data_IF_593903624153
#
_entry.id   IF_593903624153
#
_cell.length_a   1.000
_cell.length_b   1.000
_cell.length_c   1.000
_cell.angle_alpha   90.00
_cell.angle_beta   90.00
_cell.angle_gamma   90.00
#
_symmetry.space_group_name_H-M   'P 1'
#
loop_
_entity.id
_entity.type
_entity.pdbx_description
1 polymer ?
#
# COMPACT_ATOMS: atom_id res chain seq x y z
N UNK A 1 25.97 -37.48 13.37
CA UNK A 1 24.59 -37.38 13.31
C UNK A 1 24.31 -35.87 14.00
N UNK A 2 23.91 -35.24 13.55
CA UNK A 2 23.33 -35.01 11.92
C UNK A 2 22.63 -32.89 12.25
N UNK A 3 23.15 -32.30 11.77
CA UNK A 3 22.39 -31.14 11.36
C UNK A 3 23.15 -30.42 10.03
N UNK A 4 22.28 -30.86 8.99
CA UNK A 4 22.16 -29.84 8.02
C UNK A 4 21.18 -28.55 8.26
N UNK A 5 21.38 -27.35 7.18
CA UNK A 5 20.84 -26.32 7.51
C UNK A 5 21.69 -25.01 7.99
N UNK A 6 22.63 -24.51 7.29
CA UNK A 6 22.95 -23.26 7.36
C UNK A 6 22.23 -22.80 5.46
N UNK A 7 21.00 -22.65 5.44
CA UNK A 7 20.57 -21.82 4.33
C UNK A 7 20.73 -20.62 4.22
N UNK A 8 21.52 -20.18 2.80
CA UNK A 8 22.19 -19.04 2.29
C UNK A 8 22.73 -17.66 3.74
N UNK A 9 24.07 -18.24 4.02
CA UNK A 9 24.86 -16.91 3.97
C UNK A 9 24.88 -16.23 2.86
N UNK A 10 23.90 -15.51 2.62
CA UNK A 10 23.69 -13.97 1.29
C UNK A 10 24.89 -13.40 1.94
N UNK A 11 25.80 -13.63 0.81
CA UNK A 11 26.70 -12.51 0.98
C UNK A 11 26.51 -10.99 1.35
N UNK A 12 26.63 -10.73 2.82
CA UNK A 12 26.05 -9.64 3.56
C UNK A 12 26.99 -8.24 2.25
N UNK A 13 28.04 -8.70 2.07
CA UNK A 13 28.84 -7.66 0.77
C UNK A 13 27.84 -7.18 -0.67
N UNK A 14 27.06 -8.59 -1.01
CA UNK A 14 26.81 -8.73 -1.80
C UNK A 14 24.77 -8.07 -1.58
N UNK A 15 24.53 -7.92 -0.87
CA UNK A 15 23.11 -7.44 0.41
C UNK A 15 23.65 -5.88 -0.06
N UNK A 16 24.38 -5.29 0.61
CA UNK A 16 25.10 -3.65 0.70
C UNK A 16 25.19 -3.40 -0.58
N UNK A 17 25.93 -4.17 -1.82
CA UNK A 17 26.24 -3.79 -2.71
C UNK A 17 24.86 -3.46 -3.74
N UNK A 18 23.64 -4.58 -3.42
CA UNK A 18 22.29 -4.34 -3.95
C UNK A 18 21.56 -3.45 -3.35
N UNK A 19 21.76 -2.72 -2.39
CA UNK A 19 21.27 -1.77 -1.65
C UNK A 19 21.21 -0.14 -2.18
N UNK A 20 22.90 0.05 -1.95
CA UNK A 20 22.74 0.89 -2.87
C UNK A 20 22.92 1.14 -4.45
N UNK A 21 22.94 0.24 -5.06
CA UNK A 21 21.97 0.43 -5.90
C UNK A 21 20.94 0.48 -6.11
N UNK A 22 19.60 0.16 -5.20
CA UNK A 22 18.72 0.62 -5.71
C UNK A 22 18.61 2.27 -5.30
N UNK A 23 19.30 2.58 -4.30
CA UNK A 23 19.23 3.83 -3.51
C UNK A 23 19.61 4.92 -4.49
N UNK A 24 20.59 4.75 -5.59
CA UNK A 24 21.22 5.11 -6.44
C UNK A 24 19.88 5.05 -7.83
N UNK A 25 19.45 4.48 -7.70
CA UNK A 25 17.95 4.19 -8.54
C UNK A 25 17.05 5.48 -8.45
N UNK A 26 16.58 5.06 -7.21
CA UNK A 26 15.77 6.09 -6.83
C UNK A 26 15.46 7.58 -6.68
N UNK A 27 17.15 7.92 -6.15
CA UNK A 27 17.27 9.07 -5.35
C UNK A 27 17.58 10.28 -6.91
N UNK A 28 17.17 9.84 -8.17
CA UNK A 28 17.39 10.54 -9.32
C UNK A 28 16.01 10.61 -9.75
N UNK A 29 14.84 9.34 -9.33
CA UNK A 29 13.93 9.40 -9.54
C UNK A 29 12.49 10.50 -9.95
N UNK A 30 12.88 11.13 -8.64
CA UNK A 30 12.11 12.17 -8.51
C UNK A 30 12.47 13.68 -9.50
N UNK A 31 12.89 13.57 -10.29
CA UNK A 31 13.00 14.90 -11.23
C UNK A 31 12.54 14.26 -12.95
N UNK A 32 11.74 13.64 -13.17
CA UNK A 32 11.46 13.72 -14.18
C UNK A 32 9.83 12.56 -14.56
N UNK A 33 8.60 13.78 -14.03
CA UNK A 33 7.35 12.90 -14.19
C UNK A 33 6.53 14.15 -14.22
N UNK A 34 7.26 15.31 -15.18
CA UNK A 34 6.25 16.49 -15.40
C UNK A 34 6.13 16.49 -16.98
N UNK A 35 5.01 15.62 -17.30
CA UNK A 35 4.26 15.48 -18.52
C UNK A 35 3.13 15.52 -18.88
N UNK A 36 2.35 16.71 -19.27
CA UNK A 36 1.23 17.03 -19.21
C UNK A 36 0.25 16.15 -20.07
N UNK A 37 -0.87 15.90 -19.26
CA UNK A 37 -2.08 15.17 -20.18
C UNK A 37 -3.21 16.51 -20.31
N UNK A 38 -3.15 17.09 -21.42
CA UNK A 38 -3.71 17.95 -21.91
C UNK A 38 -5.05 17.90 -21.96
N UNK A 39 -6.03 18.52 -20.91
CA UNK A 39 -7.51 18.55 -20.65
C UNK A 39 -7.75 20.00 -20.48
N UNK A 40 -8.21 20.54 -21.61
CA UNK A 40 -9.13 22.12 -21.57
C UNK A 40 -10.21 21.80 -20.97
N UNK A 41 -9.41 23.42 -19.70
CA UNK A 41 -10.81 24.08 -18.92
C UNK A 41 -10.36 25.34 -18.76
N UNK A 42 -11.86 26.03 -18.41
CA UNK A 42 -11.32 27.42 -19.22
C UNK A 42 -11.09 28.71 -18.91
N UNK A 43 -10.62 29.35 -19.63
CA UNK A 43 -10.25 30.90 -19.33
C UNK A 43 -10.40 31.87 -17.89
N UNK A 44 -9.81 31.80 -16.53
CA UNK A 44 -10.36 32.10 -15.51
C UNK A 44 -9.73 33.74 -16.07
N UNK A 45 -10.54 34.89 -16.01
CA UNK A 45 -10.12 36.14 -16.30
C UNK A 45 -9.56 36.49 -15.10
N UNK A 46 -8.54 37.61 -15.71
CA UNK A 46 -7.34 38.25 -14.73
C UNK A 46 -8.01 38.92 -13.69
N UNK A 47 -7.27 38.78 -12.45
CA UNK A 47 -6.80 39.62 -11.53
C UNK A 47 -6.65 39.12 -9.95
N UNK A 48 -5.43 37.89 -10.01
CA UNK A 48 -5.10 37.96 -8.77
C UNK A 48 -3.55 37.97 -9.01
N UNK A 49 -2.94 38.47 -7.99
CA UNK A 49 -1.14 38.67 -8.58
C UNK A 49 -0.86 37.01 -8.26
N UNK A 50 0.10 37.27 -9.22
CA UNK A 50 1.31 35.95 -9.04
C UNK A 50 2.44 36.06 -8.27
N UNK A 51 1.90 35.47 -7.07
CA UNK A 51 2.94 35.03 -6.13
C UNK A 51 3.21 33.97 -6.05
N UNK A 52 4.11 33.38 -6.60
CA UNK A 52 4.96 32.45 -7.67
C UNK A 52 4.97 31.19 -6.72
N UNK A 53 4.62 30.36 -7.57
CA UNK A 53 4.78 28.77 -6.54
C UNK A 53 5.71 28.36 -6.33
N UNK A 54 6.55 28.81 -5.97
CA UNK A 54 8.24 28.55 -5.47
C UNK A 54 8.29 29.75 -3.84
N UNK A 55 7.37 30.27 -3.25
CA UNK A 55 7.26 30.73 -1.91
C UNK A 55 6.81 29.87 -0.78
N UNK A 56 7.96 29.71 0.02
CA UNK A 56 7.42 28.70 1.44
C UNK A 56 6.66 29.67 1.97
N UNK A 57 5.48 29.10 2.56
CA UNK A 57 4.22 30.09 3.58
C UNK A 57 5.03 30.52 4.77
N UNK A 58 4.60 32.04 4.96
CA UNK A 58 5.23 32.38 6.00
C UNK A 58 4.43 31.98 7.37
N UNK A 59 4.82 31.84 8.72
CA UNK A 59 3.53 31.58 9.68
C UNK A 59 2.58 32.38 9.78
N UNK A 60 2.26 33.66 9.00
CA UNK A 60 1.16 34.38 9.30
C UNK A 60 -0.04 33.66 7.96
N UNK A 61 0.82 32.96 7.21
CA UNK A 61 -0.48 32.63 5.92
C UNK A 61 -1.07 31.60 6.60
N UNK A 62 -2.11 31.67 5.87
CA UNK A 62 -3.64 30.95 6.45
C UNK A 62 -3.80 29.84 5.60
N UNK A 63 -3.14 29.06 5.77
CA UNK A 63 -2.74 27.41 4.92
C UNK A 63 -4.54 26.61 4.83
N UNK A 64 -5.28 26.93 3.58
CA UNK A 64 -6.48 25.91 3.71
C UNK A 64 -6.72 25.00 2.96
N UNK A 65 -6.48 23.95 3.71
CA UNK A 65 -5.91 22.25 3.28
C UNK A 65 -7.52 21.83 2.95
N UNK A 66 -7.58 21.78 1.35
CA UNK A 66 -8.65 21.26 1.03
C UNK A 66 -9.24 20.25 1.65
N UNK A 67 -9.83 19.38 2.35
CA UNK A 67 -10.23 17.79 2.68
C UNK A 67 -10.46 17.06 1.74
N UNK A 68 -9.55 16.43 1.79
CA UNK A 68 -9.10 15.24 1.14
C UNK A 68 -10.13 14.06 1.24
N UNK A 69 -11.26 14.05 0.32
CA UNK A 69 -12.44 13.21 0.15
C UNK A 69 -11.82 11.78 0.14
N UNK A 70 -11.13 11.43 1.85
CA UNK A 70 -10.88 9.91 1.53
C UNK A 70 -11.57 8.62 1.36
N UNK A 71 -11.90 8.36 0.18
CA UNK A 71 -12.55 7.17 -0.28
C UNK A 71 -12.91 6.10 0.54
N UNK A 72 -14.05 5.40 1.30
CA UNK A 72 -13.92 4.55 2.41
C UNK A 72 -13.41 3.44 2.11
N UNK A 73 -12.32 2.79 2.38
CA UNK A 73 -11.49 1.53 2.14
C UNK A 73 -12.48 0.16 2.10
N UNK A 74 -12.50 -0.29 1.12
CA UNK A 74 -13.56 -1.36 0.57
C UNK A 74 -13.71 -2.29 1.93
N UNK A 75 -14.25 -3.08 2.38
CA UNK A 75 -14.01 -3.96 3.83
C UNK A 75 -13.19 -5.18 3.23
N UNK A 76 -11.99 -5.05 4.07
CA UNK A 76 -10.72 -6.34 3.38
C UNK A 76 -11.87 -7.47 4.52
N UNK A 77 -11.60 -8.92 3.73
CA UNK A 77 -11.71 -9.54 4.18
C UNK A 77 -10.85 -10.14 5.47
N UNK A 78 -11.40 -10.74 6.39
CA UNK A 78 -10.97 -11.21 7.92
C UNK A 78 -9.72 -11.93 7.64
N UNK A 79 -8.25 -12.18 7.98
CA UNK A 79 -7.58 -13.05 8.13
C UNK A 79 -7.53 -14.63 8.23
N UNK A 80 -8.86 -14.83 8.39
CA UNK A 80 -9.47 -16.16 8.86
C UNK A 80 -9.98 -16.40 7.77
N UNK A 81 -10.58 -15.68 6.93
CA UNK A 81 -11.16 -15.75 5.70
C UNK A 81 -10.66 -15.96 4.58
N UNK A 82 -8.79 -15.34 4.27
CA UNK A 82 -8.11 -14.87 3.57
C UNK A 82 -7.58 -16.74 3.56
N UNK A 83 -6.78 -16.91 4.85
CA UNK A 83 -6.60 -18.46 4.74
C UNK A 83 -7.86 -19.31 4.21
N UNK A 84 -8.67 -19.52 4.80
CA UNK A 84 -9.43 -20.60 3.74
C UNK A 84 -9.63 -20.59 2.68
N UNK A 85 -10.04 -19.47 2.29
CA UNK A 85 -10.30 -19.11 0.69
C UNK A 85 -9.21 -19.62 0.20
N UNK A 86 -7.94 -19.47 0.43
CA UNK A 86 -6.59 -20.00 -0.18
C UNK A 86 -6.28 -21.60 -0.32
N UNK A 87 -6.92 -22.11 0.86
CA UNK A 87 -6.77 -23.19 1.59
C UNK A 87 -7.56 -24.17 0.25
N UNK A 88 -8.90 -23.63 0.48
CA UNK A 88 -9.90 -24.23 -0.71
C UNK A 88 -9.56 -24.44 -2.30
N UNK A 89 -8.90 -22.97 -2.63
CA UNK A 89 -8.18 -23.21 -3.93
C UNK A 89 -7.34 -24.14 -3.80
N UNK A 90 -6.10 -24.05 -3.18
CA UNK A 90 -5.12 -25.47 -3.07
C UNK A 90 -5.76 -27.21 -3.02
N UNK A 91 -6.59 -26.33 -2.19
CA UNK A 91 -6.84 -28.21 -2.24
C UNK A 91 -8.29 -28.84 -3.65
N UNK A 92 -8.63 -27.33 -4.42
CA UNK A 92 -9.43 -27.35 -5.43
C UNK A 92 -10.76 -27.75 -5.04
N UNK A 93 -11.27 -27.52 -3.93
CA UNK A 93 -12.69 -27.68 -2.80
C UNK A 93 -13.60 -26.43 -3.13
N UNK A 94 -14.54 -26.80 -4.08
CA UNK A 94 -15.63 -25.30 -4.59
C UNK A 94 -16.42 -25.29 -3.57
N UNK A 95 -16.89 -24.61 -2.67
CA UNK A 95 -17.67 -24.30 -1.56
C UNK A 95 -18.67 -23.05 -1.48
N UNK A 96 -19.70 -23.21 -1.39
CA UNK A 96 -20.62 -21.42 -1.59
C UNK A 96 -20.31 -20.34 -0.62
N UNK A 97 -20.67 -19.59 -1.25
CA UNK A 97 -20.10 -18.40 -0.57
C UNK A 97 -20.57 -17.43 0.53
N UNK A 98 -21.51 -18.44 0.96
CA UNK A 98 -22.15 -18.62 2.34
C UNK A 98 -21.72 -19.51 3.48
N UNK A 99 -21.31 -20.39 2.82
CA UNK A 99 -21.05 -21.57 3.91
C UNK A 99 -19.63 -21.34 3.70
N UNK A 100 -18.58 -20.96 3.24
CA UNK A 100 -17.79 -20.24 3.32
C UNK A 100 -17.53 -18.97 4.54
N UNK A 101 -18.75 -18.36 4.39
CA UNK A 101 -19.13 -16.96 5.43
C UNK A 101 -18.96 -17.88 7.07
N UNK A 102 -19.58 -18.85 7.05
CA UNK A 102 -20.36 -19.18 7.99
C UNK A 102 -19.16 -19.67 8.65
N UNK A 103 -18.20 -20.61 7.88
CA UNK A 103 -16.84 -21.31 8.59
C UNK A 103 -16.00 -20.65 8.37
N UNK A 104 -15.59 -19.39 8.70
CA UNK A 104 -14.64 -18.49 8.67
C UNK A 104 -15.19 -17.72 10.02
N UNK A 105 -16.38 -17.24 10.42
CA UNK A 105 -16.83 -16.86 11.54
C UNK A 105 -16.47 -18.01 12.23
N UNK A 106 -16.96 -18.81 12.33
CA UNK A 106 -17.29 -20.06 13.35
C UNK A 106 -15.65 -19.89 13.76
N UNK A 107 -15.11 -20.32 12.96
CA UNK A 107 -13.40 -20.21 13.10
C UNK A 107 -12.92 -19.29 14.02
N UNK A 108 -13.04 -18.49 13.24
CA UNK A 108 -12.70 -17.02 14.12
C UNK A 108 -13.56 -16.96 15.70
N UNK A 109 -14.66 -17.15 15.55
CA UNK A 109 -15.20 -17.23 17.02
C UNK A 109 -14.72 -18.64 18.17
N UNK A 110 -14.36 -19.62 17.24
CA UNK A 110 -13.35 -20.72 18.14
C UNK A 110 -12.18 -19.70 18.50
N UNK A 111 -11.46 -19.56 17.63
CA UNK A 111 -9.88 -19.28 17.92
C UNK A 111 -9.76 -17.94 18.98
N UNK A 112 -10.87 -17.25 19.20
CA UNK A 112 -11.29 -16.21 20.48
C UNK A 112 -11.41 -16.75 21.41
N UNK A 113 -12.01 -18.04 21.47
CA UNK A 113 -12.31 -18.96 22.84
C UNK A 113 -11.31 -19.63 22.99
N UNK A 114 -10.00 -20.27 22.46
CA UNK A 114 -9.13 -20.65 22.72
C UNK A 114 -7.74 -19.80 23.28
N UNK A 115 -8.05 -18.30 23.23
CA UNK A 115 -6.59 -17.47 23.64
C UNK A 115 -7.34 -17.05 25.06
N UNK A 116 -8.29 -17.20 25.46
CA UNK A 116 -8.48 -16.95 27.17
C UNK A 116 -8.38 -18.39 28.56
#
# INVERSE_FOLDING_TARGET
>A
MSDDKSAADFDDTEIMVKFRSLLGKYQNQGKIAGTAIAGKAPEIDKTAPVTGADAIPLLTDAVFLHPAVIQPQPARLTPIRQILDAALEDAHIDMDVQDRKALAHALETRLSKQIK
#
